data_IF_680249010222
#
_entry.id   IF_680249010222
#
_cell.length_a   1.000
_cell.length_b   1.000
_cell.length_c   1.000
_cell.angle_alpha   90.00
_cell.angle_beta   90.00
_cell.angle_gamma   90.00
#
_symmetry.space_group_name_H-M   'P 1'
#
loop_
_entity.id
_entity.type
_entity.pdbx_description
1 polymer ?
#
# COMPACT_ATOMS: atom_id res chain seq x y z
N UNK A 1 77.70 29.52 29.74
CA UNK A 1 78.40 28.44 29.90
C UNK A 1 77.19 27.53 29.41
N UNK A 2 77.85 26.90 29.02
CA UNK A 2 76.95 25.23 28.60
C UNK A 2 77.27 24.40 30.28
N UNK A 3 76.02 24.00 30.32
CA UNK A 3 76.23 23.01 31.27
C UNK A 3 76.05 21.95 30.68
N UNK A 4 77.42 20.83 30.48
CA UNK A 4 77.77 19.05 30.14
C UNK A 4 76.16 18.33 30.53
N UNK A 5 75.04 18.24 29.78
CA UNK A 5 74.09 16.93 30.35
C UNK A 5 74.38 15.98 29.59
N UNK A 6 75.39 15.22 30.18
CA UNK A 6 75.14 13.83 30.20
C UNK A 6 76.56 13.01 30.67
N UNK A 7 76.74 13.63 32.38
CA UNK A 7 77.48 13.02 33.75
C UNK A 7 76.47 11.48 33.84
N UNK A 8 76.41 10.49 33.08
CA UNK A 8 76.08 9.17 33.36
C UNK A 8 77.01 9.01 34.54
N UNK A 9 75.85 8.93 35.94
CA UNK A 9 76.40 8.74 37.28
C UNK A 9 75.86 7.67 37.14
N UNK A 10 77.02 6.95 37.53
CA UNK A 10 76.98 5.29 37.61
C UNK A 10 76.64 4.72 39.43
N UNK A 11 75.75 4.46 39.33
CA UNK A 11 75.50 4.44 41.15
C UNK A 11 75.16 2.76 41.19
N UNK A 12 76.12 2.14 42.70
CA UNK A 12 76.49 1.00 42.70
C UNK A 12 74.95 0.02 43.81
N UNK A 13 74.82 -1.21 42.89
CA UNK A 13 73.78 -2.00 44.16
C UNK A 13 74.48 -3.14 44.21
N UNK A 14 74.23 -3.44 45.97
CA UNK A 14 74.72 -4.68 46.46
C UNK A 14 73.81 -5.77 46.00
N UNK A 15 74.80 -6.68 45.18
CA UNK A 15 73.79 -8.12 44.91
C UNK A 15 74.85 -9.12 45.50
N UNK A 16 74.09 -10.21 45.98
CA UNK A 16 74.76 -11.22 46.74
C UNK A 16 75.09 -12.36 45.36
N UNK A 17 76.35 -13.17 46.02
CA UNK A 17 77.01 -14.10 45.03
C UNK A 17 76.00 -14.69 43.91
N UNK A 18 75.30 -15.13 44.02
CA UNK A 18 74.31 -16.35 43.81
C UNK A 18 73.41 -15.79 42.45
N UNK A 19 72.75 -14.48 43.16
CA UNK A 19 72.20 -13.43 41.39
C UNK A 19 73.49 -13.10 40.49
N UNK A 20 74.73 -12.82 41.19
CA UNK A 20 75.44 -12.34 40.16
C UNK A 20 76.25 -13.17 39.39
N UNK A 21 76.20 -14.73 39.59
CA UNK A 21 76.16 -15.85 38.93
C UNK A 21 75.11 -16.25 37.60
N UNK A 22 73.84 -15.51 38.73
CA UNK A 22 72.69 -15.90 37.57
C UNK A 22 72.73 -15.02 36.47
N UNK A 23 72.88 -13.25 36.70
CA UNK A 23 73.48 -12.32 35.61
C UNK A 23 74.36 -12.67 34.73
N UNK A 24 75.63 -13.76 35.42
CA UNK A 24 76.71 -13.51 34.44
C UNK A 24 76.37 -15.02 33.68
N UNK A 25 75.21 -15.82 33.96
CA UNK A 25 74.56 -16.71 32.62
C UNK A 25 73.89 -15.75 31.82
N UNK A 26 73.31 -15.54 32.48
CA UNK A 26 72.41 -14.18 31.26
C UNK A 26 73.25 -13.61 30.51
N UNK A 27 73.96 -12.48 30.96
CA UNK A 27 75.19 -11.77 30.11
C UNK A 27 75.54 -13.14 28.77
N UNK A 28 76.41 -14.32 29.71
CA UNK A 28 76.75 -14.83 28.30
C UNK A 28 75.42 -15.59 27.37
N UNK A 29 74.69 -15.93 28.17
CA UNK A 29 73.40 -15.98 26.92
C UNK A 29 72.99 -15.48 25.88
N UNK A 30 72.94 -13.82 26.26
CA UNK A 30 72.47 -13.05 25.13
C UNK A 30 73.69 -12.05 25.07
N UNK A 31 74.91 -12.60 25.28
CA UNK A 31 75.91 -11.66 24.77
C UNK A 31 75.78 -10.08 25.19
N UNK A 32 75.81 -9.24 26.51
CA UNK A 32 75.22 -8.30 26.72
C UNK A 32 76.25 -7.89 28.05
N UNK A 33 76.39 -6.69 28.34
CA UNK A 33 76.77 -6.40 29.23
C UNK A 33 76.70 -6.52 30.64
N UNK A 34 77.22 -6.89 31.72
CA UNK A 34 76.12 -7.08 33.06
C UNK A 34 74.92 -5.35 33.34
N UNK A 35 75.89 -3.99 33.56
CA UNK A 35 74.61 -2.79 33.46
C UNK A 35 73.52 -3.07 32.28
N UNK A 36 74.00 -3.51 30.72
CA UNK A 36 72.84 -3.58 29.78
C UNK A 36 71.81 -4.30 30.30
N UNK A 37 71.95 -5.47 30.63
CA UNK A 37 70.91 -6.46 30.88
C UNK A 37 69.72 -5.66 32.03
N UNK A 38 71.07 -5.46 33.35
CA UNK A 38 70.08 -4.77 34.05
C UNK A 38 68.96 -4.14 33.79
N UNK A 39 69.35 -2.73 33.04
CA UNK A 39 68.57 -1.93 32.26
C UNK A 39 67.77 -2.15 31.54
N UNK A 40 67.84 -3.30 30.85
CA UNK A 40 66.80 -4.29 29.67
C UNK A 40 65.64 -5.07 30.77
N UNK A 41 65.94 -5.24 31.51
CA UNK A 41 65.43 -6.10 32.28
C UNK A 41 64.41 -4.90 33.39
N UNK A 42 65.04 -3.83 33.88
CA UNK A 42 64.30 -3.18 34.64
C UNK A 42 62.95 -2.42 33.25
N UNK A 43 63.53 -1.81 32.34
CA UNK A 43 62.69 -1.58 30.66
C UNK A 43 61.46 -2.53 30.59
N UNK A 44 62.19 -3.61 30.51
CA UNK A 44 60.81 -5.42 30.17
C UNK A 44 59.72 -5.48 31.45
N UNK A 45 60.70 -4.93 32.41
CA UNK A 45 59.17 -5.19 34.39
C UNK A 45 58.31 -4.05 33.73
N UNK A 46 58.76 -3.00 33.27
CA UNK A 46 58.15 -1.66 33.28
C UNK A 46 57.28 -1.77 32.09
N UNK A 47 57.55 -1.45 30.77
CA UNK A 47 56.92 -2.27 29.38
C UNK A 47 56.15 -3.13 29.21
N UNK A 48 56.33 -4.03 29.94
CA UNK A 48 55.75 -5.49 30.36
C UNK A 48 54.26 -5.36 31.47
N UNK A 49 54.61 -4.28 32.36
CA UNK A 49 54.10 -4.23 33.76
C UNK A 49 53.60 -5.56 34.32
N UNK A 50 54.92 -5.97 34.96
CA UNK A 50 55.59 -7.42 35.58
C UNK A 50 55.89 -7.18 37.02
N UNK A 51 54.85 -7.45 37.89
CA UNK A 51 55.70 -7.17 39.22
C UNK A 51 56.51 -8.40 39.61
N UNK A 52 57.43 -7.76 39.53
CA UNK A 52 58.87 -9.00 40.14
C UNK A 52 58.97 -9.47 42.00
N UNK A 53 58.13 -9.35 42.26
CA UNK A 53 57.78 -9.56 43.41
C UNK A 53 56.72 -10.52 43.65
N UNK A 54 56.29 -11.04 42.78
CA UNK A 54 55.07 -11.92 42.49
C UNK A 54 55.36 -13.09 41.49
N UNK A 55 55.05 -14.13 41.54
CA UNK A 55 55.38 -15.04 40.50
C UNK A 55 54.79 -14.41 39.22
N UNK A 56 55.04 -15.09 38.04
CA UNK A 56 55.06 -15.11 37.11
C UNK A 56 53.37 -15.30 36.63
N UNK A 57 52.50 -14.73 36.10
CA UNK A 57 51.12 -14.85 35.80
C UNK A 57 51.30 -15.55 35.00
N UNK A 58 50.85 -16.69 34.72
CA UNK A 58 51.34 -17.86 33.11
C UNK A 58 50.09 -16.90 32.37
N UNK A 59 50.70 -16.89 31.47
CA UNK A 59 49.93 -16.34 29.92
C UNK A 59 48.54 -17.45 29.45
N UNK A 60 49.60 -18.69 30.02
CA UNK A 60 48.52 -19.79 29.89
C UNK A 60 46.96 -19.77 30.98
N UNK A 61 47.20 -19.31 31.85
CA UNK A 61 46.07 -18.98 32.66
C UNK A 61 45.24 -17.70 32.40
N UNK A 62 45.55 -16.55 31.89
CA UNK A 62 45.28 -15.88 31.60
C UNK A 62 44.12 -16.12 30.63
N UNK A 63 44.70 -16.68 29.53
CA UNK A 63 43.80 -17.23 28.45
C UNK A 63 43.02 -18.13 28.95
N UNK A 64 43.23 -18.97 29.90
CA UNK A 64 41.76 -19.80 29.77
C UNK A 64 40.49 -19.41 31.01
N UNK A 65 40.84 -17.91 31.56
CA UNK A 65 40.12 -17.35 31.95
C UNK A 65 39.18 -16.74 30.81
N UNK A 66 39.76 -16.22 30.04
CA UNK A 66 39.32 -15.56 28.85
C UNK A 66 38.68 -16.44 27.89
N UNK A 67 39.00 -17.63 27.56
CA UNK A 67 38.32 -18.51 27.21
C UNK A 67 36.81 -19.10 27.78
N UNK A 68 37.09 -19.12 29.32
CA UNK A 68 35.87 -19.28 29.89
C UNK A 68 34.68 -18.27 29.99
N UNK A 69 35.22 -16.81 29.78
CA UNK A 69 34.21 -15.70 29.60
C UNK A 69 33.93 -15.92 28.59
N UNK A 70 34.23 -16.33 27.36
CA UNK A 70 33.79 -15.96 26.06
C UNK A 70 32.76 -17.63 25.62
N UNK A 71 33.40 -18.24 26.17
CA UNK A 71 31.91 -19.62 26.49
C UNK A 71 31.40 -19.39 26.94
N UNK A 72 30.95 -18.60 28.26
CA UNK A 72 29.92 -18.41 29.29
C UNK A 72 29.05 -17.25 28.38
N UNK A 73 29.67 -16.15 27.66
CA UNK A 73 29.07 -15.09 26.53
C UNK A 73 28.36 -16.13 25.89
N UNK A 74 28.66 -17.12 24.75
CA UNK A 74 28.20 -17.49 23.90
C UNK A 74 27.41 -18.60 24.44
N UNK A 75 27.12 -19.48 25.77
CA UNK A 75 25.87 -19.44 26.59
C UNK A 75 24.80 -18.89 26.59
N UNK A 76 24.99 -17.61 27.26
CA UNK A 76 24.00 -16.59 27.24
C UNK A 76 23.72 -16.33 25.86
N UNK A 77 24.26 -15.76 25.06
CA UNK A 77 23.41 -15.07 23.53
C UNK A 77 22.57 -16.42 23.43
N UNK A 78 23.56 -17.90 23.19
CA UNK A 78 22.13 -19.12 23.05
C UNK A 78 20.93 -18.75 23.33
N UNK A 79 21.21 -18.78 24.76
CA UNK A 79 20.12 -18.99 25.53
C UNK A 79 19.21 -18.12 25.54
N UNK A 80 19.24 -16.83 25.21
CA UNK A 80 18.42 -15.42 24.80
C UNK A 80 18.17 -15.69 23.41
N UNK A 81 18.48 -16.30 22.71
CA UNK A 81 18.16 -16.30 21.32
C UNK A 81 17.42 -17.18 21.39
N UNK A 82 17.10 -18.42 22.12
CA UNK A 82 16.46 -19.61 22.10
C UNK A 82 15.12 -19.24 22.95
N UNK A 83 15.70 -18.49 24.01
CA UNK A 83 14.09 -18.30 24.89
C UNK A 83 13.57 -17.01 24.80
N UNK A 84 13.60 -16.17 24.38
CA UNK A 84 13.42 -14.61 24.18
C UNK A 84 13.24 -14.46 22.30
N UNK A 85 14.29 -14.56 21.25
CA UNK A 85 14.50 -13.98 20.50
C UNK A 85 13.76 -14.65 19.15
N UNK A 86 14.14 -16.01 19.84
CA UNK A 86 13.40 -17.09 18.29
C UNK A 86 11.87 -16.93 18.68
N UNK A 87 11.14 -17.31 19.79
CA UNK A 87 9.30 -16.96 20.14
C UNK A 87 9.14 -15.83 19.30
N UNK A 88 9.88 -14.37 20.01
CA UNK A 88 9.12 -13.16 19.00
C UNK A 88 9.48 -13.02 17.78
N UNK A 89 10.52 -13.48 16.97
CA UNK A 89 10.44 -13.91 15.57
C UNK A 89 9.28 -14.94 15.13
N UNK A 90 8.97 -15.77 15.62
CA UNK A 90 8.04 -16.52 15.79
C UNK A 90 6.68 -15.79 15.40
N UNK A 91 6.44 -15.48 16.34
CA UNK A 91 5.01 -14.41 17.14
C UNK A 91 5.01 -13.49 15.93
N UNK A 92 5.83 -12.72 15.99
CA UNK A 92 5.73 -11.52 14.97
C UNK A 92 5.51 -11.98 13.26
N UNK A 93 6.28 -13.39 12.87
CA UNK A 93 5.92 -13.68 11.49
C UNK A 93 4.37 -14.62 11.67
N UNK A 94 4.43 -15.27 12.59
CA UNK A 94 2.55 -15.56 12.87
C UNK A 94 1.97 -14.37 12.55
N UNK A 95 1.54 -13.02 13.20
CA UNK A 95 1.00 -12.25 13.14
C UNK A 95 0.52 -11.92 11.68
N UNK A 96 1.97 -11.58 11.03
CA UNK A 96 2.49 -11.03 9.82
C UNK A 96 1.50 -11.96 8.57
N UNK A 97 1.51 -13.17 9.27
CA UNK A 97 0.85 -14.50 8.10
C UNK A 97 -0.69 -14.13 8.07
N UNK A 98 -1.57 -13.61 9.35
CA UNK A 98 -2.78 -14.07 9.52
C UNK A 98 -2.88 -12.40 9.16
N UNK A 99 -2.22 -11.46 9.65
CA UNK A 99 -2.47 -9.81 8.42
C UNK A 99 -2.71 -10.20 6.73
N UNK A 100 -1.86 -10.81 6.39
CA UNK A 100 -1.68 -11.20 5.06
C UNK A 100 -2.88 -11.90 4.47
N UNK A 101 -3.24 -13.11 5.31
CA UNK A 101 -4.81 -14.04 5.01
C UNK A 101 -6.05 -12.83 5.51
N UNK A 102 -5.83 -11.86 6.24
CA UNK A 102 -7.34 -11.17 6.92
C UNK A 102 -7.88 -10.30 5.32
N UNK A 103 -6.07 -9.45 5.05
CA UNK A 103 -5.80 -8.57 3.90
C UNK A 103 -6.44 -9.16 2.61
N UNK A 104 -6.38 -10.77 2.09
CA UNK A 104 -6.78 -11.45 0.77
C UNK A 104 -8.30 -11.30 1.29
N UNK A 105 -8.65 -12.01 2.23
CA UNK A 105 -10.06 -12.41 2.82
C UNK A 105 -10.94 -11.06 2.42
N UNK A 106 -10.66 -10.06 2.41
CA UNK A 106 -10.77 -8.71 3.36
C UNK A 106 -11.39 -8.36 0.88
N UNK A 107 -10.22 -8.65 0.57
CA UNK A 107 -10.18 -8.28 -1.29
C UNK A 107 -10.85 -8.86 -1.83
N UNK A 108 -11.19 -10.43 -1.37
CA UNK A 108 -12.14 -10.99 -2.12
C UNK A 108 -13.41 -10.61 -1.87
N UNK A 109 -13.60 -10.14 -0.35
CA UNK A 109 -15.26 -10.16 -0.01
C UNK A 109 -15.40 -8.52 -0.93
N UNK A 110 -14.74 -7.76 -1.30
CA UNK A 110 -14.23 -6.23 -1.62
C UNK A 110 -14.94 -6.59 -3.09
N UNK A 111 -14.41 -7.33 -3.63
CA UNK A 111 -14.21 -7.64 -5.39
C UNK A 111 -15.79 -8.04 -5.26
N UNK A 112 -16.25 -8.96 -4.69
CA UNK A 112 -17.19 -10.08 -4.56
C UNK A 112 -18.51 -8.80 -4.54
N UNK A 113 -18.54 -8.13 -3.38
CA UNK A 113 -19.39 -6.76 -3.14
C UNK A 113 -19.26 -5.97 -4.56
N UNK A 114 -18.54 -5.68 -5.13
CA UNK A 114 -18.73 -4.67 -5.72
C UNK A 114 -18.85 -5.33 -7.62
N UNK A 115 -18.58 -6.37 -7.35
CA UNK A 115 -19.19 -7.49 -8.81
C UNK A 115 -21.00 -7.25 -8.52
N UNK A 116 -21.24 -7.81 -7.28
CA UNK A 116 -23.11 -7.94 -6.96
C UNK A 116 -23.52 -6.76 -7.07
N UNK A 117 -22.87 -5.81 -6.59
CA UNK A 117 -23.36 -4.02 -7.30
C UNK A 117 -23.52 -3.22 -8.24
N UNK A 118 -22.73 -4.19 -9.25
CA UNK A 118 -22.41 -3.48 -10.57
C UNK A 118 -23.25 -4.80 -11.21
N UNK A 119 -23.43 -6.01 -11.25
CA UNK A 119 -24.51 -6.60 -11.97
C UNK A 119 -25.97 -6.16 -11.40
N UNK A 120 -26.06 -6.15 -9.92
CA UNK A 120 -27.92 -5.41 -10.02
C UNK A 120 -27.91 -4.14 -10.29
N UNK A 121 -26.77 -2.87 -10.94
CA UNK A 121 -26.99 -1.85 -11.63
C UNK A 121 -27.24 -2.44 -12.66
N UNK A 122 -26.80 -3.10 -13.86
CA UNK A 122 -26.91 -3.42 -14.89
C UNK A 122 -28.17 -4.01 -15.21
N UNK A 123 -28.67 -4.76 -14.03
CA UNK A 123 -30.15 -5.75 -14.49
C UNK A 123 -30.98 -4.24 -14.42
N UNK A 124 -30.50 -3.49 -13.50
CA UNK A 124 -31.81 -2.31 -13.18
C UNK A 124 -31.91 -1.11 -14.71
N UNK A 125 -30.59 -1.29 -15.00
CA UNK A 125 -30.88 -0.22 -16.15
C UNK A 125 -31.03 -0.70 -17.40
N UNK A 126 -31.03 -2.17 -17.43
CA UNK A 126 -31.84 -2.69 -18.43
C UNK A 126 -32.99 -3.36 -18.68
N UNK A 127 -33.42 -3.24 -17.62
CA UNK A 127 -35.06 -2.78 -17.17
C UNK A 127 -35.81 -1.48 -17.87
N UNK A 128 -34.84 -0.26 -16.95
CA UNK A 128 -35.74 0.93 -17.57
C UNK A 128 -35.28 1.06 -18.93
N UNK A 129 -34.24 0.50 -19.40
CA UNK A 129 -33.98 0.66 -21.33
C UNK A 129 -34.80 0.00 -21.70
N UNK A 130 -35.10 -1.25 -21.61
CA UNK A 130 -36.57 -2.07 -21.85
C UNK A 130 -38.20 -1.55 -21.74
N UNK A 131 -38.05 -0.75 -20.44
CA UNK A 131 -39.31 -0.12 -20.36
C UNK A 131 -39.60 1.18 -21.26
N UNK A 132 -38.62 2.09 -21.45
CA UNK A 132 -38.63 3.32 -21.54
C UNK A 132 -38.74 2.94 -23.07
N UNK A 133 -38.25 1.25 -23.74
CA UNK A 133 -38.21 1.56 -25.64
C UNK A 133 -39.94 0.84 -25.78
N UNK A 134 -40.64 0.31 -25.18
CA UNK A 134 -42.11 -0.04 -24.56
C UNK A 134 -43.03 1.26 -24.74
N UNK A 135 -41.86 2.30 -23.79
CA UNK A 135 -43.24 3.64 -23.63
C UNK A 135 -43.10 4.25 -24.84
N UNK A 136 -41.33 4.53 -25.90
CA UNK A 136 -41.49 4.79 -26.50
C UNK A 136 -42.37 4.37 -28.41
N UNK A 137 -42.45 3.13 -27.96
CA UNK A 137 -43.24 2.55 -28.88
C UNK A 137 -44.67 2.82 -28.84
N UNK A 138 -45.24 2.86 -28.07
CA UNK A 138 -46.55 3.02 -27.63
C UNK A 138 -46.92 4.78 -27.92
N UNK A 139 -46.37 5.78 -27.31
CA UNK A 139 -45.83 6.80 -27.68
C UNK A 139 -46.12 6.73 -29.28
N UNK A 140 -44.87 6.87 -29.68
CA UNK A 140 -45.20 6.85 -31.62
C UNK A 140 -46.27 6.30 -31.80
N UNK A 141 -47.27 5.11 -31.29
CA UNK A 141 -48.42 4.68 -31.98
C UNK A 141 -49.44 5.90 -31.57
N UNK A 142 -49.51 6.04 -30.35
CA UNK A 142 -50.48 7.23 -30.29
C UNK A 142 -50.20 8.71 -31.24
N UNK A 143 -49.19 9.30 -31.29
CA UNK A 143 -48.66 10.13 -32.32
C UNK A 143 -49.32 9.99 -33.70
N UNK A 144 -49.03 8.53 -34.49
CA UNK A 144 -50.53 8.44 -35.47
C UNK A 144 -51.44 8.60 -35.51
N UNK A 145 -52.29 8.03 -34.58
CA UNK A 145 -53.52 8.21 -33.90
C UNK A 145 -54.08 9.42 -34.13
N UNK A 146 -53.70 10.35 -32.76
CA UNK A 146 -53.43 11.90 -33.18
C UNK A 146 -53.84 12.12 -34.62
N UNK A 147 -52.41 12.22 -34.95
CA UNK A 147 -52.77 12.41 -36.20
C UNK A 147 -53.52 12.37 -37.32
N UNK A 148 -53.95 11.26 -37.19
CA UNK A 148 -55.12 10.31 -37.94
C UNK A 148 -56.77 11.33 -37.63
N UNK A 149 -56.53 11.28 -36.67
CA UNK A 149 -58.20 12.02 -35.71
C UNK A 149 -57.85 13.54 -35.82
N UNK A 150 -56.78 13.86 -36.00
CA UNK A 150 -56.76 15.66 -36.51
C UNK A 150 -57.12 16.00 -37.97
N UNK A 151 -56.24 14.87 -39.10
CA UNK A 151 -57.01 14.86 -40.29
C UNK A 151 -58.42 14.46 -40.28
N UNK A 152 -59.07 13.62 -39.64
CA UNK A 152 -60.71 13.42 -39.80
C UNK A 152 -61.12 15.02 -39.21
N UNK A 153 -60.34 15.29 -38.14
CA UNK A 153 -61.50 16.78 -37.56
C UNK A 153 -61.50 17.77 -38.50
N UNK A 154 -60.16 18.11 -39.14
CA UNK A 154 -60.44 18.89 -40.49
C UNK A 154 -61.15 18.56 -41.18
N UNK A 155 -61.49 17.78 -42.17
CA UNK A 155 -62.31 16.86 -43.09
C UNK A 155 -63.24 17.50 -42.46
N UNK A 156 -64.35 16.79 -41.54
CA UNK A 156 -65.63 17.39 -40.61
C UNK A 156 -65.63 18.87 -40.49
N UNK A 157 -64.59 19.23 -39.94
CA UNK A 157 -64.76 21.00 -40.11
C UNK A 157 -64.86 21.83 -41.27
N UNK A 158 -64.60 21.07 -42.36
CA UNK A 158 -64.60 21.54 -43.53
C UNK A 158 -66.03 20.93 -44.06
N UNK A 159 -66.85 19.81 -44.29
CA UNK A 159 -68.28 19.33 -44.37
C UNK A 159 -69.14 20.35 -43.63
N UNK A 160 -68.19 20.79 -42.10
CA UNK A 160 -69.45 21.61 -41.70
C UNK A 160 -69.80 23.13 -42.16
N UNK A 161 -68.85 23.40 -42.26
CA UNK A 161 -68.72 24.96 -43.29
C UNK A 161 -69.23 24.61 -44.29
N UNK A 162 -69.55 23.96 -45.18
CA UNK A 162 -69.99 23.91 -46.32
C UNK A 162 -71.30 23.58 -46.18
N UNK A 163 -71.59 22.53 -45.32
CA UNK A 163 -73.59 22.62 -44.95
C UNK A 163 -73.64 23.53 -44.47
N UNK A 164 -73.20 24.47 -43.71
CA UNK A 164 -73.67 25.71 -43.05
C UNK A 164 -73.67 26.90 -44.34
N UNK A 165 -73.00 26.74 -45.11
CA UNK A 165 -73.33 27.37 -46.15
C UNK A 165 -74.31 27.30 -47.86
N UNK A 166 -74.14 26.20 -47.65
CA UNK A 166 -75.37 25.57 -48.06
C UNK A 166 -77.00 25.75 -47.66
N UNK A 167 -77.08 25.46 -46.46
CA UNK A 167 -78.19 25.64 -45.62
C UNK A 167 -78.76 27.29 -45.51
N UNK A 168 -77.48 28.16 -45.53
CA UNK A 168 -78.04 29.55 -45.26
C UNK A 168 -78.13 29.83 -46.49
N UNK A 169 -77.67 29.84 -47.80
CA UNK A 169 -78.49 29.70 -49.24
C UNK A 169 -79.63 29.30 -49.22
N UNK A 170 -79.82 28.18 -48.65
CA UNK A 170 -81.15 27.21 -49.24
C UNK A 170 -82.48 28.65 -48.35
N UNK A 171 -81.91 28.83 -47.19
CA UNK A 171 -83.02 30.05 -46.32
C UNK A 171 -83.03 30.91 -46.93
N UNK A 172 -82.29 31.39 -47.95
CA UNK A 172 -82.46 33.23 -48.60
C UNK A 172 -83.30 32.56 -50.27
N UNK A 173 -83.53 31.61 -50.33
CA UNK A 173 -84.01 31.62 -51.59
C UNK A 173 -85.64 32.02 -51.72
N UNK A 174 -85.83 32.59 -52.42
CA UNK A 174 -87.67 32.91 -52.70
C UNK A 174 -88.68 31.83 -53.07
N UNK A 175 -89.86 32.56 -52.95
CA UNK A 175 -91.39 31.27 -53.54
C UNK A 175 -90.71 30.88 -55.10
N UNK A 176 -90.10 31.14 -55.40
CA UNK A 176 -90.19 31.88 -57.38
C UNK A 176 -88.65 30.26 -57.20
N UNK A 177 -87.93 29.93 -56.87
CA UNK A 177 -86.54 29.27 -56.56
C UNK A 177 -87.13 27.91 -56.80
N UNK A 178 -87.74 27.17 -56.70
CA UNK A 178 -88.36 25.67 -56.79
C UNK A 178 -87.38 24.66 -56.63
N UNK A 179 -86.72 25.30 -58.28
CA UNK A 179 -85.71 24.06 -58.95
C UNK A 179 -84.16 24.61 -58.22
N UNK A 180 -83.92 25.69 -57.43
CA UNK A 180 -82.29 26.05 -56.82
C UNK A 180 -82.59 25.40 -55.69
N UNK A 181 -83.96 25.35 -54.74
CA UNK A 181 -84.14 24.51 -53.52
C UNK A 181 -84.20 23.52 -53.69
N UNK A 182 -84.82 22.63 -54.81
CA UNK A 182 -84.45 20.81 -55.01
C UNK A 182 -82.82 20.68 -55.13
N UNK A 183 -81.97 21.57 -55.73
CA UNK A 183 -80.99 21.40 -56.04
C UNK A 183 -80.03 21.35 -54.85
N UNK A 184 -80.41 22.45 -53.77
CA UNK A 184 -79.34 22.90 -52.64
C UNK A 184 -79.73 21.77 -51.24
N UNK A 185 -80.99 21.23 -51.46
CA UNK A 185 -81.24 19.94 -50.58
C UNK A 185 -80.80 18.48 -51.17
N UNK A 186 -80.75 18.47 -52.34
CA UNK A 186 -80.03 17.39 -53.04
C UNK A 186 -78.41 17.35 -52.74
N UNK A 187 -77.72 18.59 -52.59
CA UNK A 187 -76.50 18.81 -52.28
C UNK A 187 -75.97 18.44 -50.93
N UNK A 188 -77.19 19.09 -49.76
CA UNK A 188 -76.71 18.86 -48.74
C UNK A 188 -76.90 17.68 -48.56
N UNK A 189 -78.24 16.91 -48.92
CA UNK A 189 -78.21 15.50 -48.87
C UNK A 189 -77.17 14.44 -48.89
N UNK A 190 -76.12 14.87 -49.58
CA UNK A 190 -74.90 13.83 -50.43
C UNK A 190 -73.95 14.62 -49.50
N UNK A 191 -73.95 15.52 -49.23
CA UNK A 191 -72.58 16.02 -48.15
C UNK A 191 -72.31 15.64 -46.81
N UNK A 192 -73.88 15.11 -46.59
CA UNK A 192 -74.63 14.64 -45.10
C UNK A 192 -73.62 12.83 -45.50
N UNK A 193 -74.25 12.48 -46.03
CA UNK A 193 -73.79 10.61 -46.95
C UNK A 193 -72.69 10.52 -47.35
N UNK A 194 -72.09 11.93 -47.40
CA UNK A 194 -70.12 11.23 -48.13
C UNK A 194 -69.66 11.23 -46.50
#
# INVERSE_FOLDING_TARGET
MAQNKNKTVLTTIGIDHSTNRQIDKLCKRYNLKKGEIVKLAFEYMDKACINPSEPPESVKTELAKINKRQDDLIRFIRHFEEKELNPMIRATHSIAARFDEVVKTLEELIKSEITLMWDKHSDILQRISDTFGKHANIVNSQTKQIASLTQIQKQDNKKLLDLIALYTELTTCGVMDGKRKENLKAEIINLINE
#
